data_IF_929884739928
#
_entry.id   IF_929884739928
#
_cell.length_a   1.000
_cell.length_b   1.000
_cell.length_c   1.000
_cell.angle_alpha   90.00
_cell.angle_beta   90.00
_cell.angle_gamma   90.00
#
_symmetry.space_group_name_H-M   'P 1'
#
loop_
_entity.id
_entity.type
_entity.pdbx_description
1 polymer ?
#
# COMPACT_ATOMS: atom_id res chain seq x y z
N UNK A 1 31.44 -21.00 0.17
CA UNK A 1 30.95 -21.69 -1.24
C UNK A 1 29.40 -20.71 -1.70
N UNK A 2 28.64 -20.42 -1.00
CA UNK A 2 27.19 -19.85 -1.19
C UNK A 2 27.67 -18.17 -1.13
N UNK A 3 28.60 -18.04 -0.45
CA UNK A 3 29.53 -16.87 -0.62
C UNK A 3 29.18 -16.23 -1.90
N UNK A 4 30.16 -17.40 -3.13
CA UNK A 4 30.38 -16.81 -4.13
C UNK A 4 29.61 -17.10 -5.36
N UNK A 5 28.57 -17.55 -5.12
CA UNK A 5 27.23 -17.94 -6.30
C UNK A 5 26.10 -16.10 -5.47
N UNK A 6 26.66 -15.97 -4.15
CA UNK A 6 25.61 -14.74 -4.07
C UNK A 6 26.36 -13.60 -5.03
N UNK A 7 27.72 -13.32 -4.44
CA UNK A 7 28.26 -12.34 -5.77
C UNK A 7 28.36 -12.33 -7.00
N UNK A 8 28.39 -13.20 -7.67
CA UNK A 8 28.13 -13.49 -9.31
C UNK A 8 26.70 -13.55 -9.73
N UNK A 9 25.66 -13.53 -8.67
CA UNK A 9 24.02 -13.49 -8.89
C UNK A 9 23.68 -11.91 -8.32
N UNK A 10 24.77 -11.32 -8.01
CA UNK A 10 24.75 -9.89 -7.54
C UNK A 10 24.96 -9.21 -8.47
N UNK A 11 26.02 -9.79 -9.37
CA UNK A 11 26.65 -8.88 -10.75
C UNK A 11 25.93 -9.00 -11.88
N UNK A 12 25.11 -10.03 -12.23
CA UNK A 12 24.16 -10.05 -13.13
C UNK A 12 22.89 -9.54 -12.96
N UNK A 13 22.73 -9.50 -11.82
CA UNK A 13 21.13 -8.95 -11.43
C UNK A 13 21.49 -7.51 -11.27
N UNK A 14 22.53 -6.78 -10.93
CA UNK A 14 23.20 -5.38 -11.71
C UNK A 14 22.99 -5.31 -12.78
N UNK A 15 23.59 -6.22 -13.29
CA UNK A 15 23.96 -6.25 -15.13
C UNK A 15 22.36 -5.92 -15.62
N UNK A 16 21.66 -7.12 -15.32
CA UNK A 16 20.34 -6.56 -15.92
C UNK A 16 19.72 -5.73 -15.26
N UNK A 17 19.58 -4.97 -14.13
CA UNK A 17 18.64 -3.77 -13.50
C UNK A 17 19.38 -2.37 -14.41
N UNK A 18 20.68 -2.37 -14.25
CA UNK A 18 21.20 -1.42 -14.84
C UNK A 18 20.53 -1.17 -16.63
N UNK A 19 20.71 -2.37 -17.22
CA UNK A 19 20.30 -2.96 -19.07
C UNK A 19 18.96 -2.48 -18.87
N UNK A 20 18.23 -2.73 -17.91
CA UNK A 20 16.65 -2.35 -17.88
C UNK A 20 15.83 -1.68 -16.94
N UNK A 21 17.13 -0.65 -16.87
CA UNK A 21 16.60 0.84 -15.61
C UNK A 21 15.10 1.75 -16.43
N UNK A 22 15.01 2.38 -17.64
CA UNK A 22 13.87 2.39 -18.21
C UNK A 22 12.78 2.10 -17.85
N UNK A 23 12.88 0.50 -18.22
CA UNK A 23 11.90 -0.49 -18.42
C UNK A 23 11.30 -0.64 -16.73
N UNK A 24 12.34 -0.57 -15.80
CA UNK A 24 11.52 -0.88 -14.21
C UNK A 24 11.24 0.31 -14.48
N UNK A 25 11.36 1.20 -14.94
CA UNK A 25 11.10 2.78 -14.40
C UNK A 25 9.58 3.18 -15.13
N UNK A 26 9.07 3.05 -16.24
CA UNK A 26 8.00 2.83 -17.09
C UNK A 26 6.84 1.86 -16.93
N UNK A 27 7.62 0.92 -17.09
CA UNK A 27 6.47 -0.10 -16.83
C UNK A 27 6.43 -0.86 -15.67
N UNK A 28 4.95 -0.54 -14.84
CA UNK A 28 4.29 -1.34 -13.77
C UNK A 28 4.48 -3.09 -13.69
N UNK A 29 4.03 -3.68 -14.33
CA UNK A 29 4.60 -5.42 -15.28
C UNK A 29 5.47 -5.41 -14.66
N UNK A 30 6.34 -4.58 -16.02
CA UNK A 30 7.99 -4.77 -16.03
C UNK A 30 8.89 -5.23 -14.03
N UNK A 31 8.63 -3.73 -13.44
CA UNK A 31 8.59 -3.50 -12.04
C UNK A 31 8.33 -4.38 -11.59
N UNK A 32 7.14 -4.96 -11.25
CA UNK A 32 6.69 -6.42 -10.39
C UNK A 32 7.23 -7.27 -10.74
N UNK A 33 7.88 -7.89 -11.56
CA UNK A 33 8.29 -8.80 -11.91
C UNK A 33 9.51 -9.12 -11.27
N UNK A 34 10.29 -7.49 -11.45
CA UNK A 34 12.06 -7.67 -10.80
C UNK A 34 11.99 -7.47 -9.89
N UNK A 35 10.31 -7.15 -9.18
CA UNK A 35 10.59 -7.07 -7.20
C UNK A 35 10.32 -8.58 -7.10
N UNK A 36 9.85 -9.51 -7.26
CA UNK A 36 9.43 -10.40 -7.19
C UNK A 36 10.54 -11.56 -7.56
N UNK A 37 11.14 -11.19 -8.68
CA UNK A 37 12.34 -11.99 -8.90
C UNK A 37 13.64 -11.56 -7.40
N UNK A 38 13.69 -10.11 -7.20
CA UNK A 38 14.79 -9.67 -5.94
C UNK A 38 13.68 -10.62 -4.39
N UNK A 39 13.04 -10.64 -4.56
CA UNK A 39 12.11 -11.18 -2.93
C UNK A 39 12.38 -12.70 -3.04
N UNK A 40 12.00 -13.34 -4.16
CA UNK A 40 12.24 -14.61 -3.86
C UNK A 40 13.62 -14.92 -3.71
N UNK A 41 14.72 -14.10 -3.50
CA UNK A 41 16.17 -13.93 -3.18
C UNK A 41 16.24 -13.78 -2.04
N UNK A 42 15.16 -12.78 -1.16
CA UNK A 42 15.65 -12.50 0.18
C UNK A 42 16.37 -11.13 -0.20
N UNK A 43 16.02 -10.33 -1.64
CA UNK A 43 16.91 -9.02 -1.57
C UNK A 43 16.14 -8.01 -2.03
N UNK A 44 15.65 -7.05 -1.01
CA UNK A 44 14.32 -6.00 -0.81
C UNK A 44 15.06 -4.85 -1.58
N UNK A 45 15.09 -4.36 -2.82
CA UNK A 45 15.53 -3.12 -3.82
C UNK A 45 15.12 -2.30 -2.68
N UNK A 46 14.38 -2.03 -2.12
CA UNK A 46 13.49 -0.74 -1.50
C UNK A 46 13.84 -0.52 -0.32
N UNK A 47 14.74 -1.60 0.02
CA UNK A 47 15.18 -1.35 1.80
C UNK A 47 15.44 -0.34 2.14
N UNK A 48 16.81 0.18 1.00
CA UNK A 48 17.46 1.21 1.79
C UNK A 48 18.05 2.58 0.94
N UNK A 49 17.60 3.57 0.75
CA UNK A 49 18.21 4.66 0.03
C UNK A 49 19.87 4.93 0.03
N UNK A 50 20.24 4.65 0.55
CA UNK A 50 21.62 3.90 0.72
C UNK A 50 22.13 2.53 0.21
N UNK A 51 21.10 2.05 -0.21
CA UNK A 51 21.03 0.57 -0.79
C UNK A 51 21.61 0.43 -1.93
N UNK A 52 22.57 -0.51 -2.26
CA UNK A 52 23.05 -0.28 -4.07
C UNK A 52 22.32 -0.55 -4.71
N UNK A 53 20.76 -0.78 -4.78
CA UNK A 53 19.67 -0.85 -5.29
C UNK A 53 18.63 0.33 -5.81
N UNK A 54 18.58 1.04 -4.96
CA UNK A 54 18.26 2.56 -4.58
C UNK A 54 19.47 3.64 -5.00
N UNK A 55 20.22 3.48 -5.21
CA UNK A 55 21.66 4.40 -6.31
C UNK A 55 21.50 3.79 -7.45
N UNK A 56 21.54 2.44 -7.57
CA UNK A 56 21.84 2.29 -8.92
C UNK A 56 20.22 1.99 -10.13
N UNK A 57 19.51 2.18 -9.46
CA UNK A 57 18.07 1.58 -10.38
C UNK A 57 16.81 2.85 -10.09
N UNK A 58 17.26 3.53 -8.99
CA UNK A 58 16.18 4.94 -8.75
C UNK A 58 14.58 4.58 -8.52
N UNK A 59 15.01 3.07 -7.84
CA UNK A 59 13.52 2.79 -7.56
C UNK A 59 13.37 3.09 -6.42
N UNK A 60 13.80 3.21 -5.38
CA UNK A 60 13.46 3.59 -3.76
C UNK A 60 13.18 5.17 -4.19
N UNK A 61 14.03 5.86 -4.70
CA UNK A 61 13.25 7.54 -5.05
C UNK A 61 11.71 6.98 -5.57
N UNK A 62 11.19 6.47 -6.66
CA UNK A 62 10.09 6.32 -7.13
C UNK A 62 9.08 5.94 -5.97
N UNK A 63 8.94 5.26 -4.92
CA UNK A 63 8.68 4.55 -4.01
C UNK A 63 8.37 5.72 -2.95
N UNK A 64 9.28 6.39 -2.66
CA UNK A 64 9.39 7.20 -1.43
C UNK A 64 8.49 8.68 -2.28
N UNK A 65 8.79 9.29 -3.99
CA UNK A 65 7.70 10.45 -4.74
C UNK A 65 6.44 9.80 -4.23
N UNK A 66 6.00 8.03 -4.57
CA UNK A 66 4.76 7.99 -4.43
C UNK A 66 4.35 7.92 -2.91
N UNK A 67 5.11 7.58 -2.23
CA UNK A 67 4.47 7.75 -0.42
C UNK A 67 4.57 9.35 -0.45
N UNK A 68 5.00 10.06 -0.80
CA UNK A 68 5.01 11.41 -0.48
C UNK A 68 3.43 12.14 -0.83
N UNK A 69 3.28 11.50 -2.70
CA UNK A 69 2.40 12.17 -2.91
C UNK A 69 0.85 10.98 -2.62
N UNK A 70 0.99 10.06 -1.86
CA UNK A 70 -0.10 9.72 -1.02
C UNK A 70 -0.10 10.16 0.27
N UNK A 71 0.48 10.96 0.87
CA UNK A 71 0.74 11.88 1.85
C UNK A 71 -0.11 12.73 1.83
N UNK A 72 -0.02 13.61 0.60
CA UNK A 72 -0.36 14.58 -0.05
C UNK A 72 -1.89 14.42 0.26
N UNK A 73 -2.16 13.84 -0.84
CA UNK A 73 -3.81 13.40 -1.08
C UNK A 73 -4.55 12.97 0.34
N UNK A 74 -4.30 12.05 0.85
CA UNK A 74 -4.62 12.00 2.37
C UNK A 74 -5.14 13.30 3.50
N UNK A 75 -3.60 14.42 3.27
CA UNK A 75 -3.87 15.14 3.81
C UNK A 75 -4.62 16.40 2.92
N UNK A 76 -5.18 16.20 1.76
CA UNK A 76 -6.04 17.40 0.94
C UNK A 76 -7.56 16.94 1.48
N UNK A 77 -7.98 15.73 1.56
CA UNK A 77 -8.80 14.85 1.52
C UNK A 77 -9.76 14.85 3.06
N UNK A 78 -8.85 14.95 4.16
CA UNK A 78 -8.63 15.49 5.52
C UNK A 78 -10.08 15.74 5.94
N UNK A 79 -9.85 17.23 5.43
CA UNK A 79 -11.47 18.32 5.58
C UNK A 79 -12.68 17.22 5.49
N UNK A 80 -12.72 16.51 3.90
CA UNK A 80 -14.33 16.29 3.32
C UNK A 80 -14.52 14.77 3.92
N UNK A 81 -13.32 13.52 4.15
CA UNK A 81 -13.46 12.67 4.39
C UNK A 81 -13.85 11.74 5.87
N UNK A 82 -13.09 13.12 6.63
CA UNK A 82 -13.07 12.91 8.27
C UNK A 82 -11.91 11.93 8.69
N UNK A 83 -11.35 12.40 9.90
CA UNK A 83 -10.40 11.16 10.16
C UNK A 83 -9.92 9.79 9.87
N UNK A 84 -9.13 9.74 8.76
CA UNK A 84 -8.66 8.79 8.19
C UNK A 84 -8.88 7.71 7.19
N UNK A 85 -9.56 7.94 6.14
CA UNK A 85 -9.64 7.17 4.68
C UNK A 85 -10.11 7.74 3.51
N UNK A 86 -8.47 7.66 3.04
CA UNK A 86 -8.79 7.93 1.61
C UNK A 86 -9.31 6.45 1.11
N UNK A 87 -10.70 6.50 0.29
CA UNK A 87 -10.93 5.19 -0.40
C UNK A 87 -9.94 5.74 -2.28
N UNK A 88 -8.59 5.16 -1.98
CA UNK A 88 -8.32 4.62 -3.16
C UNK A 88 -8.59 3.65 -4.43
N UNK A 89 -9.60 3.75 -4.72
CA UNK A 89 -10.64 3.29 -5.30
C UNK A 89 -9.87 3.32 -6.92
N UNK A 90 -9.22 2.42 -7.50
CA UNK A 90 -9.04 2.74 -8.80
C UNK A 90 -9.25 3.20 -10.28
N UNK A 91 -9.73 5.02 -10.15
CA UNK A 91 -10.68 5.89 -10.91
C UNK A 91 -9.72 6.86 -11.39
N UNK A 92 -8.45 7.13 -11.19
CA UNK A 92 -7.66 8.09 -11.71
C UNK A 92 -7.04 8.00 -12.71
N UNK A 93 -6.93 8.31 -14.17
CA UNK A 93 -6.20 7.86 -14.82
C UNK A 93 -5.16 8.24 -15.08
N UNK A 94 -4.67 8.69 -13.83
CA UNK A 94 -3.00 8.83 -13.63
C UNK A 94 -3.26 7.85 -11.96
N UNK A 95 -4.16 7.09 -11.62
CA UNK A 95 -3.81 6.19 -10.59
C UNK A 95 -2.33 5.15 -10.60
N UNK A 96 -1.74 5.15 -9.52
CA UNK A 96 -0.51 4.26 -9.59
C UNK A 96 -1.08 2.63 -9.58
N UNK A 97 -0.19 1.98 -10.66
CA UNK A 97 -0.76 0.11 -9.78
C UNK A 97 -1.24 0.02 -8.69
N UNK A 98 -2.05 -0.79 -8.28
CA UNK A 98 -2.76 -1.05 -6.80
C UNK A 98 -1.21 -1.92 -6.05
N UNK A 99 -0.51 -2.41 -6.93
CA UNK A 99 0.46 -3.13 -5.99
C UNK A 99 1.98 -2.13 -5.70
N UNK A 100 2.10 -0.92 -6.57
CA UNK A 100 2.79 0.07 -6.52
C UNK A 100 2.57 1.08 -4.93
N UNK A 101 1.29 1.22 -4.92
CA UNK A 101 0.47 2.03 -4.08
C UNK A 101 1.07 0.97 -2.26
N UNK A 102 0.16 -0.14 -2.66
CA UNK A 102 0.38 -1.33 -1.65
C UNK A 102 1.68 -1.13 -1.12
N UNK A 103 2.67 -1.00 -2.06
CA UNK A 103 4.21 -1.38 -1.29
C UNK A 103 4.65 0.29 -0.73
N UNK A 104 4.03 1.46 -1.52
CA UNK A 104 4.52 2.57 -0.83
C UNK A 104 3.96 3.13 0.46
N UNK A 105 2.68 2.48 0.56
CA UNK A 105 2.11 2.48 1.79
C UNK A 105 2.40 1.85 3.21
N UNK A 106 3.60 0.26 2.61
CA UNK A 106 4.16 -0.16 3.50
C UNK A 106 5.36 0.05 3.75
N UNK A 107 5.83 0.98 3.40
CA UNK A 107 7.05 2.09 3.20
C UNK A 107 6.62 3.16 4.23
N UNK A 108 5.62 3.64 3.97
CA UNK A 108 5.61 4.52 4.92
C UNK A 108 4.82 4.24 6.56
N UNK A 109 4.76 3.02 6.85
CA UNK A 109 4.59 2.49 8.22
C UNK A 109 6.02 2.51 9.52
N UNK A 110 7.49 3.05 8.30
CA UNK A 110 8.24 3.47 9.45
C UNK A 110 8.29 4.71 10.03
N UNK A 111 7.28 5.45 9.45
CA UNK A 111 7.19 6.81 10.03
C UNK A 111 6.04 6.81 11.31
N UNK A 112 5.89 5.29 11.80
CA UNK A 112 4.69 5.06 12.63
C UNK A 112 3.27 5.01 11.93
N UNK A 113 2.63 4.85 13.36
CA UNK A 113 1.02 3.91 12.92
C UNK A 113 -0.04 4.92 12.78
N UNK A 114 0.90 6.00 11.56
CA UNK A 114 0.07 6.69 11.14
C UNK A 114 -1.07 6.70 9.86
N UNK A 115 -0.14 5.64 9.05
CA UNK A 115 -0.17 5.28 8.01
C UNK A 115 -0.94 3.32 7.84
N UNK A 116 -1.81 3.25 6.96
CA UNK A 116 -2.35 1.66 7.88
C UNK A 116 -3.14 1.09 6.12
N UNK A 117 -3.27 0.01 5.45
CA UNK A 117 -3.96 -0.81 4.87
C UNK A 117 -5.30 -1.52 5.53
N UNK A 118 -6.81 -1.28 5.41
CA UNK A 118 -7.86 -1.64 5.42
C UNK A 118 -8.57 -2.63 4.87
N UNK A 119 -8.14 -3.41 4.49
CA UNK A 119 -8.90 -4.77 3.34
C UNK A 119 -10.24 -4.43 3.20
N UNK A 120 -11.01 -3.85 2.33
CA UNK A 120 -12.57 -3.12 2.43
C UNK A 120 -12.92 -4.58 1.32
N UNK A 121 -13.69 -5.29 1.18
CA UNK A 121 -13.78 -6.56 0.52
C UNK A 121 -13.26 -6.39 -0.69
N UNK A 122 -13.60 -5.96 -1.95
CA UNK A 122 -12.79 -6.29 -3.13
C UNK A 122 -11.45 -4.66 -3.51
N UNK A 123 -11.77 -3.69 -2.62
CA UNK A 123 -11.02 -2.75 -2.68
C UNK A 123 -10.06 -2.46 -0.91
N UNK A 124 -9.32 -1.36 -0.80
CA UNK A 124 -8.76 -1.27 0.37
C UNK A 124 -8.50 -0.10 0.35
N UNK A 125 -8.85 0.60 1.57
CA UNK A 125 -8.76 1.90 1.99
C UNK A 125 -7.13 2.53 2.79
N UNK A 126 -7.16 3.32 2.33
CA UNK A 126 -5.55 3.92 3.37
C UNK A 126 -6.36 4.77 4.35
N UNK A 127 -6.19 4.60 5.62
CA UNK A 127 -5.71 5.20 6.66
C UNK A 127 -4.67 5.71 6.83
N UNK A 128 -4.86 7.03 7.30
CA UNK A 128 -3.37 8.24 7.14
C UNK A 128 -3.65 9.00 8.25
N UNK A 129 -4.82 8.39 9.64
CA UNK A 129 -4.21 9.53 11.08
C UNK A 129 -4.27 7.74 11.89
N UNK A 130 -3.59 7.74 13.09
CA UNK A 130 -3.95 7.14 13.80
C UNK A 130 -4.98 6.67 14.38
N UNK A 131 -5.71 5.73 13.79
CA UNK A 131 -7.32 5.31 14.70
C UNK A 131 -6.96 4.21 15.11
N UNK A 132 -7.66 4.48 16.22
CA UNK A 132 -8.22 2.66 16.80
C UNK A 132 -9.42 1.85 15.96
N UNK A 133 -9.31 1.49 14.50
CA UNK A 133 -10.17 0.72 13.81
C UNK A 133 -10.00 -0.89 14.78
N UNK A 134 -11.23 -0.88 15.72
CA UNK A 134 -11.29 -2.65 15.91
C UNK A 134 -11.96 -3.21 14.74
N UNK A 135 -12.10 -4.35 14.86
CA UNK A 135 -12.42 -5.48 13.93
C UNK A 135 -13.72 -5.12 13.27
N UNK A 136 -14.85 -4.44 14.66
CA UNK A 136 -16.48 -4.25 14.28
C UNK A 136 -16.00 -2.89 13.03
N UNK A 137 -15.44 -1.87 13.28
CA UNK A 137 -15.60 -1.00 12.75
C UNK A 137 -14.67 -1.68 11.01
N UNK A 138 -14.05 -2.38 10.92
CA UNK A 138 -13.68 -3.25 9.71
C UNK A 138 -14.76 -3.50 9.13
N UNK A 139 -15.34 -4.36 9.95
CA UNK A 139 -16.90 -5.77 9.42
C UNK A 139 -17.55 -4.11 8.86
N UNK A 140 -17.83 -3.19 9.51
CA UNK A 140 -19.33 -2.48 9.39
C UNK A 140 -18.56 -1.36 7.82
N UNK A 141 -17.13 -1.05 8.24
CA UNK A 141 -17.09 -0.19 6.66
C UNK A 141 -17.00 -1.49 5.53
N UNK A 142 -17.30 -2.56 5.35
CA UNK A 142 -16.91 -4.02 4.54
C UNK A 142 -18.51 -3.71 4.23
N UNK A 143 -19.29 -3.83 4.77
CA UNK A 143 -21.07 -3.46 4.72
C UNK A 143 -20.76 -2.34 4.08
N UNK A 144 -20.40 -1.29 4.34
CA UNK A 144 -20.58 0.22 3.52
C UNK A 144 -20.13 0.09 2.29
N UNK A 145 -19.06 -0.82 2.24
CA UNK A 145 -18.55 -0.50 0.88
C UNK A 145 -19.22 0.00 -0.54
N UNK A 146 -20.29 -1.25 -0.72
CA UNK A 146 -21.64 -1.21 -1.65
C UNK A 146 -22.20 0.09 -1.92
N UNK A 147 -22.91 0.67 -0.35
CA UNK A 147 -23.80 1.90 -0.76
C UNK A 147 -23.21 2.92 -0.41
N UNK A 148 -21.87 3.41 0.11
CA UNK A 148 -21.63 4.36 0.96
C UNK A 148 -22.05 4.95 2.39
N UNK A 149 -22.91 4.42 2.79
CA UNK A 149 -23.50 4.00 3.93
C UNK A 149 -24.04 3.11 5.04
N UNK A 150 -24.36 2.88 5.86
CA UNK A 150 -24.82 1.95 6.21
C UNK A 150 -25.86 2.06 7.76
N UNK A 151 -26.79 1.74 8.24
CA UNK A 151 -27.44 1.79 9.19
C UNK A 151 -27.72 0.73 10.45
N UNK A 152 -28.22 0.83 11.41
CA UNK A 152 -28.06 -0.07 12.54
C UNK A 152 -29.12 -0.95 12.12
N UNK A 153 -30.24 -0.82 11.50
CA UNK A 153 -31.11 -2.50 11.16
C UNK A 153 -29.86 -3.19 10.01
N UNK A 154 -29.52 -2.34 9.21
CA UNK A 154 -29.08 -3.03 8.13
C UNK A 154 -27.11 -3.83 9.07
N UNK A 155 -27.03 -3.03 10.15
CA UNK A 155 -25.60 -4.14 10.49
C UNK A 155 -26.52 -5.34 11.93
N UNK A 156 -27.79 -5.23 12.16
CA UNK A 156 -27.87 -6.01 12.98
C UNK A 156 -28.75 -7.34 12.01
N UNK A 157 -29.45 -7.28 10.45
CA UNK A 157 -30.02 -7.61 9.96
C UNK A 157 -28.95 -8.91 9.17
N UNK A 158 -27.18 -8.15 9.21
CA UNK A 158 -26.12 -8.84 8.11
C UNK A 158 -25.55 -9.58 9.00
N UNK A 159 -25.17 -8.81 10.00
CA UNK A 159 -24.30 -9.11 10.83
C UNK A 159 -24.90 -10.07 12.65
N UNK A 160 -26.03 -9.99 12.72
CA UNK A 160 -26.61 -10.60 13.64
C UNK A 160 -26.14 -9.81 15.07
N UNK A 161 -25.58 -8.69 14.84
CA UNK A 161 -25.12 -7.62 16.05
C UNK A 161 -26.29 -7.18 17.09
N UNK A 162 -25.78 -7.02 18.62
CA UNK A 162 -26.84 -6.40 19.50
C UNK A 162 -27.29 -5.04 18.47
N UNK A 163 -28.44 -4.27 19.21
CA UNK A 163 -28.17 -2.91 18.62
C UNK A 163 -27.54 -2.21 19.64
N UNK A 164 -27.33 -2.33 20.85
CA UNK A 164 -26.09 -0.94 21.46
C UNK A 164 -24.50 -1.76 21.04
N UNK A 165 -24.42 -2.93 20.32
CA UNK A 165 -22.89 -2.60 19.85
C UNK A 165 -22.65 -2.28 18.42
N UNK A 166 -23.82 -2.17 17.73
CA UNK A 166 -24.31 -1.26 16.70
C UNK A 166 -24.29 0.02 16.86
N UNK A 167 -24.89 0.93 17.62
CA UNK A 167 -24.67 1.42 17.83
C UNK A 167 -22.98 2.48 18.13
N UNK A 168 -22.25 1.54 19.34
CA UNK A 168 -20.87 1.19 19.46
C UNK A 168 -20.13 2.12 18.39
N UNK A 169 -20.28 1.17 17.00
CA UNK A 169 -19.42 1.75 16.21
C UNK A 169 -20.23 2.33 15.05
N UNK A 170 -21.03 3.34 15.12
CA UNK A 170 -21.27 4.16 14.04
C UNK A 170 -21.16 5.51 14.85
#
# INVERSE_FOLDING_TARGET
QMSKQLETFRTHLQAFASKHKQEIRKSPRFRLQFQDMCATIGVDPLASGKGFWAEMLGVGDFYYELGVQIIEVCLALKHRNGAGSAVWGAGGACAPPRDDLLRAIKKLKVLGNGFGIIPVGGTFLVQSVPAELNMDHTVVLQLAEKKGFVTVSEIRDSLKWETERAKQVL
#
